data_IF_188069762898
#
_entry.id   IF_188069762898
#
_cell.length_a   1.000
_cell.length_b   1.000
_cell.length_c   1.000
_cell.angle_alpha   90.00
_cell.angle_beta   90.00
_cell.angle_gamma   90.00
#
_symmetry.space_group_name_H-M   'P 1'
#
loop_
_entity.id
_entity.type
_entity.pdbx_description
1 polymer ?
#
# COMPACT_ATOMS: atom_id res chain seq x y z
N UNK A 1 19.77 17.23 -37.38
CA UNK A 1 19.38 17.79 -36.19
C UNK A 1 19.28 19.34 -35.82
N UNK A 2 17.69 19.51 -35.36
CA UNK A 2 16.78 20.53 -35.29
C UNK A 2 16.99 20.88 -33.77
N UNK A 3 18.44 21.92 -33.44
CA UNK A 3 18.35 22.51 -31.84
C UNK A 3 16.66 23.32 -32.07
N UNK A 4 16.39 22.35 -30.93
CA UNK A 4 15.18 23.22 -30.37
C UNK A 4 15.93 24.66 -29.62
N UNK A 5 16.11 25.44 -29.46
CA UNK A 5 16.49 26.50 -28.32
C UNK A 5 14.86 26.69 -28.02
N UNK A 6 14.76 26.47 -26.58
CA UNK A 6 14.48 26.70 -25.68
C UNK A 6 14.49 28.20 -24.94
N UNK A 7 14.19 29.37 -25.30
CA UNK A 7 14.47 30.77 -25.48
C UNK A 7 12.85 30.73 -24.04
N UNK A 8 14.05 30.52 -22.68
CA UNK A 8 13.08 30.44 -21.28
C UNK A 8 13.36 32.33 -21.55
N UNK A 9 12.40 32.77 -21.95
CA UNK A 9 11.99 34.14 -21.52
C UNK A 9 11.63 34.71 -19.70
N UNK A 10 12.77 35.07 -19.45
CA UNK A 10 12.13 35.51 -18.31
C UNK A 10 11.48 36.63 -18.00
N UNK A 11 10.26 36.63 -18.58
CA UNK A 11 9.34 37.41 -18.39
C UNK A 11 8.46 37.77 -17.15
N UNK A 12 8.41 38.83 -16.56
CA UNK A 12 7.50 38.42 -14.97
C UNK A 12 6.51 38.16 -15.45
N UNK A 13 5.79 37.33 -15.44
CA UNK A 13 4.63 36.37 -15.05
C UNK A 13 3.35 37.23 -14.82
N UNK A 14 2.73 37.47 -15.55
CA UNK A 14 1.22 38.15 -14.33
C UNK A 14 0.28 37.40 -13.88
N UNK A 15 -0.16 37.74 -12.98
CA UNK A 15 -0.84 37.33 -11.65
C UNK A 15 -2.08 36.66 -12.10
N UNK A 16 -2.76 36.89 -13.31
CA UNK A 16 -3.76 36.25 -14.09
C UNK A 16 -2.88 35.01 -14.92
N UNK A 17 -1.84 35.05 -15.33
CA UNK A 17 -1.15 33.72 -15.90
C UNK A 17 -0.99 32.89 -14.91
N UNK A 18 -0.47 33.43 -14.09
CA UNK A 18 -0.09 32.18 -12.35
C UNK A 18 -1.51 31.83 -12.09
N UNK A 19 -2.58 32.64 -11.83
CA UNK A 19 -4.02 32.09 -11.69
C UNK A 19 -3.82 31.30 -12.54
N UNK A 20 -4.15 31.30 -13.77
CA UNK A 20 -4.41 30.98 -14.74
C UNK A 20 -3.82 28.62 -14.83
N UNK A 21 -2.25 29.46 -14.58
CA UNK A 21 -1.83 28.07 -14.50
C UNK A 21 -1.78 27.20 -13.35
N UNK A 22 -1.97 27.72 -12.11
CA UNK A 22 -2.46 27.04 -10.98
C UNK A 22 -3.56 26.25 -10.98
N UNK A 23 -5.02 26.78 -11.93
CA UNK A 23 -6.42 26.17 -11.97
C UNK A 23 -5.68 25.00 -12.94
N UNK A 24 -4.93 25.44 -14.19
CA UNK A 24 -4.96 24.15 -14.71
C UNK A 24 -4.19 23.07 -14.23
N UNK A 25 -3.71 23.48 -13.26
CA UNK A 25 -2.87 22.26 -12.94
C UNK A 25 -3.86 21.73 -11.89
N UNK A 26 -4.75 22.00 -11.32
CA UNK A 26 -5.84 21.64 -10.58
C UNK A 26 -6.17 20.71 -11.02
N UNK A 27 -7.06 21.55 -12.19
CA UNK A 27 -8.22 20.49 -13.22
C UNK A 27 -7.09 18.80 -13.88
N UNK A 28 -5.95 19.17 -14.07
CA UNK A 28 -5.01 17.83 -14.99
C UNK A 28 -5.02 16.61 -13.77
N UNK A 29 -5.90 17.05 -12.56
CA UNK A 29 -5.51 15.75 -11.03
C UNK A 29 -6.66 14.33 -11.94
N UNK A 30 -5.71 13.45 -12.46
CA UNK A 30 -6.73 11.92 -12.35
C UNK A 30 -6.50 12.13 -11.08
N UNK A 31 -8.13 10.54 -11.05
CA UNK A 31 -7.82 9.57 -10.10
C UNK A 31 -6.94 8.65 -10.06
N UNK A 32 -6.01 9.15 -8.96
CA UNK A 32 -4.94 8.18 -7.92
C UNK A 32 -5.98 7.34 -7.21
N UNK A 33 -5.51 6.03 -7.90
CA UNK A 33 -5.64 4.41 -7.49
C UNK A 33 -4.66 4.66 -6.08
N UNK A 34 -5.09 4.68 -4.64
CA UNK A 34 -4.25 4.67 -3.86
C UNK A 34 -4.02 3.50 -3.29
N UNK A 35 -2.90 2.82 -3.37
CA UNK A 35 -2.61 1.53 -2.17
C UNK A 35 -1.53 1.62 -1.46
N UNK A 36 -1.57 0.55 -0.62
CA UNK A 36 -1.45 0.81 0.73
C UNK A 36 -1.53 -0.60 1.61
N UNK A 37 -0.42 -0.59 2.14
CA UNK A 37 -0.25 -1.53 3.45
C UNK A 37 0.29 -1.43 4.14
N UNK A 38 0.38 -1.70 5.55
CA UNK A 38 1.05 -1.67 6.92
C UNK A 38 2.37 -2.50 6.46
N UNK A 39 3.52 -1.40 6.86
CA UNK A 39 4.61 -1.70 6.68
C UNK A 39 5.60 -2.21 7.74
N UNK A 40 5.08 -1.68 9.55
CA UNK A 40 6.04 -1.58 10.67
C UNK A 40 4.80 -1.80 11.20
N UNK A 41 4.55 -3.12 11.97
CA UNK A 41 4.93 -4.15 11.82
C UNK A 41 4.31 -4.74 10.50
N UNK A 42 4.44 -5.39 9.51
CA UNK A 42 3.99 -5.87 8.43
C UNK A 42 2.93 -6.46 8.29
N UNK A 43 2.23 -5.82 7.22
CA UNK A 43 0.56 -6.73 7.30
C UNK A 43 0.83 -7.90 7.09
N UNK A 44 -0.51 -8.33 7.35
CA UNK A 44 -0.26 -10.06 7.26
C UNK A 44 -0.42 -10.45 5.48
N UNK A 45 -0.72 -9.64 4.68
CA UNK A 45 -0.78 -9.89 3.27
C UNK A 45 0.81 -9.76 2.78
N UNK A 46 1.56 -8.90 3.29
CA UNK A 46 2.60 -8.44 3.12
C UNK A 46 4.02 -8.96 3.67
N UNK A 47 3.45 -9.78 4.32
CA UNK A 47 4.60 -10.84 5.58
C UNK A 47 5.39 -11.62 4.54
N UNK A 48 5.14 -11.79 3.28
CA UNK A 48 6.12 -12.69 2.46
C UNK A 48 7.07 -11.57 2.23
N UNK A 49 7.00 -10.60 2.17
CA UNK A 49 8.39 -9.39 1.33
C UNK A 49 9.10 -9.34 2.54
N UNK A 50 9.15 -9.73 4.22
CA UNK A 50 10.19 -9.70 4.94
C UNK A 50 10.14 -11.14 5.45
N UNK A 51 10.45 -12.27 4.82
CA UNK A 51 10.93 -13.53 4.86
C UNK A 51 9.91 -14.52 5.67
N UNK A 52 8.86 -14.13 5.96
CA UNK A 52 7.93 -15.20 6.82
C UNK A 52 7.59 -15.62 5.78
N UNK A 53 7.06 -17.38 6.52
CA UNK A 53 6.97 -18.24 5.75
C UNK A 53 5.49 -18.13 5.20
N UNK A 54 5.10 -17.17 4.94
CA UNK A 54 3.33 -16.86 4.02
C UNK A 54 3.66 -17.06 2.86
N UNK A 55 2.19 -17.54 1.98
CA UNK A 55 2.16 -17.61 1.09
C UNK A 55 2.09 -16.37 0.45
N UNK A 56 2.88 -15.68 -1.18
CA UNK A 56 2.38 -14.94 -1.89
C UNK A 56 1.68 -14.35 -1.78
N UNK A 57 1.34 -12.90 -1.55
CA UNK A 57 -0.12 -12.07 -2.30
C UNK A 57 0.85 -11.19 -2.85
N UNK A 58 0.72 -10.75 -4.12
CA UNK A 58 1.16 -9.70 -5.06
C UNK A 58 -0.08 -8.27 -4.51
N UNK A 59 -0.90 -8.41 -4.76
CA UNK A 59 -1.84 -7.31 -4.54
C UNK A 59 -2.12 -7.20 -2.79
N UNK A 60 -0.96 -7.12 -1.99
CA UNK A 60 -1.18 -7.16 -0.76
C UNK A 60 -1.20 -5.75 -0.21
N UNK A 61 -0.86 -4.56 -1.00
CA UNK A 61 -1.00 -3.17 -1.01
C UNK A 61 -2.71 -2.77 -1.55
N UNK A 62 -3.84 -3.84 -1.52
CA UNK A 62 -5.05 -3.54 -2.15
C UNK A 62 -6.14 -4.48 -1.41
N UNK A 63 -5.94 -4.00 0.31
CA UNK A 63 -6.59 -4.53 1.49
C UNK A 63 -7.73 -3.35 1.64
N UNK A 64 -9.06 -3.91 0.57
CA UNK A 64 -9.91 -2.37 0.19
C UNK A 64 -11.29 -2.83 0.63
N UNK A 65 -11.62 -3.95 1.49
CA UNK A 65 -12.78 -4.59 1.94
C UNK A 65 -13.96 -5.22 0.62
N UNK A 66 -12.88 -5.88 -0.72
CA UNK A 66 -13.72 -5.84 -1.17
C UNK A 66 -13.85 -5.16 -2.79
N UNK A 67 -13.70 -3.57 -2.51
CA UNK A 67 -13.43 -3.06 -3.15
C UNK A 67 -14.98 -1.54 -2.83
N UNK A 68 -15.10 -0.39 -3.34
CA UNK A 68 -16.37 0.10 -3.13
C UNK A 68 -17.45 -0.61 -3.12
N UNK A 69 -17.83 -1.06 -4.65
CA UNK A 69 -19.03 -2.16 -4.76
C UNK A 69 -19.29 -2.52 -3.69
N UNK A 70 -18.70 -3.83 -2.96
CA UNK A 70 -18.38 -4.78 -2.44
C UNK A 70 -18.88 -4.12 -1.23
N UNK A 71 -17.73 -3.15 -0.74
CA UNK A 71 -18.38 -1.96 0.37
C UNK A 71 -19.50 -1.81 1.11
N UNK A 72 -20.17 -0.77 -0.24
CA UNK A 72 -21.47 -0.19 -0.57
C UNK A 72 -22.31 -1.41 -0.01
N UNK A 73 -22.64 -2.52 -0.78
CA UNK A 73 -23.46 -3.11 -0.73
C UNK A 73 -23.33 -3.80 0.48
N UNK A 74 -22.21 -3.95 1.52
CA UNK A 74 -22.15 -4.48 2.99
C UNK A 74 -22.17 -3.51 3.56
N UNK A 75 -23.09 -2.48 3.53
CA UNK A 75 -23.45 -1.21 4.80
C UNK A 75 -22.28 -0.97 5.33
N UNK A 76 -21.41 -0.66 4.07
CA UNK A 76 -19.88 -0.10 4.75
C UNK A 76 -19.21 -0.96 5.90
N UNK A 77 -19.60 -2.38 5.94
CA UNK A 77 -18.72 -3.15 6.62
C UNK A 77 -17.78 -3.86 5.74
N UNK A 78 -16.90 -4.29 6.89
CA UNK A 78 -15.15 -4.90 6.16
C UNK A 78 -14.69 -5.76 7.39
N UNK A 79 -13.97 -6.89 6.61
CA UNK A 79 -13.51 -7.66 7.76
C UNK A 79 -12.69 -7.36 8.68
N UNK A 80 -11.99 -7.80 9.61
CA UNK A 80 -11.15 -7.16 10.68
C UNK A 80 -9.78 -6.87 9.73
N UNK A 81 -9.43 -8.05 9.04
CA UNK A 81 -7.93 -7.90 8.48
C UNK A 81 -7.84 -7.13 6.56
N UNK A 82 -9.02 -6.80 6.40
CA UNK A 82 -9.24 -5.89 4.96
C UNK A 82 -10.03 -6.40 4.06
N UNK A 83 -10.10 -7.80 4.07
CA UNK A 83 -11.35 -8.44 3.11
C UNK A 83 -12.67 -8.34 3.32
N UNK A 84 -13.39 -8.74 2.36
CA UNK A 84 -14.57 -8.38 1.66
C UNK A 84 -15.44 -8.82 3.36
N UNK A 85 -16.52 -8.01 3.58
CA UNK A 85 -17.32 -8.52 5.13
C UNK A 85 -18.02 -9.85 4.31
N UNK A 86 -18.44 -9.69 3.49
CA UNK A 86 -19.23 -11.03 3.09
C UNK A 86 -18.36 -12.32 2.14
N UNK A 87 -17.03 -12.12 1.83
CA UNK A 87 -16.69 -12.81 1.29
C UNK A 87 -15.49 -13.69 1.78
N UNK A 88 -14.78 -14.59 1.10
CA UNK A 88 -13.37 -15.58 2.25
C UNK A 88 -12.74 -14.48 2.79
N UNK A 89 -12.66 -14.52 3.96
CA UNK A 89 -11.63 -14.27 4.96
C UNK A 89 -9.79 -14.35 4.69
N UNK A 90 -9.44 -14.15 3.72
CA UNK A 90 -7.73 -14.70 3.05
C UNK A 90 -6.61 -14.43 3.99
N UNK A 91 -6.98 -13.56 5.20
CA UNK A 91 -6.31 -12.72 5.56
C UNK A 91 -6.27 -12.43 7.26
N UNK A 92 -6.94 -13.29 7.70
CA UNK A 92 -8.07 -13.74 8.99
C UNK A 92 -7.07 -15.25 9.25
N UNK A 93 -7.17 -15.41 10.71
CA UNK A 93 -6.68 -16.13 11.53
C UNK A 93 -7.30 -17.59 10.33
N UNK A 94 -6.32 -18.94 10.21
CA UNK A 94 -6.43 -20.19 9.28
C UNK A 94 -7.09 -19.74 7.72
N UNK A 95 -6.77 -18.45 7.33
CA UNK A 95 -7.44 -18.36 5.89
C UNK A 95 -6.30 -18.80 5.58
N UNK A 96 -6.43 -18.27 3.81
CA UNK A 96 -5.28 -19.27 2.99
C UNK A 96 -3.93 -18.54 3.20
N UNK A 97 -4.27 -17.39 3.36
CA UNK A 97 -2.93 -16.74 3.64
C UNK A 97 -2.13 -16.70 4.77
N UNK A 98 -2.24 -17.59 6.33
CA UNK A 98 -2.09 -17.70 7.30
C UNK A 98 -1.81 -19.05 7.73
N UNK A 99 -2.49 -20.17 6.76
CA UNK A 99 -2.50 -21.42 7.12
C UNK A 99 -1.41 -22.00 7.70
N UNK A 100 -0.47 -22.10 7.22
CA UNK A 100 1.22 -22.76 7.14
C UNK A 100 2.14 -21.53 8.00
N UNK A 101 1.89 -20.44 8.11
CA UNK A 101 2.91 -19.60 9.13
C UNK A 101 2.64 -19.35 10.37
N UNK A 102 1.81 -20.01 10.99
CA UNK A 102 1.01 -19.83 12.51
C UNK A 102 0.68 -21.29 12.55
N UNK A 103 0.62 -22.53 12.21
CA UNK A 103 0.45 -23.51 12.33
C UNK A 103 1.61 -24.14 13.45
N UNK A 104 2.84 -23.57 13.10
CA UNK A 104 4.32 -24.56 13.80
C UNK A 104 4.68 -22.87 14.84
N UNK A 105 4.94 -23.23 16.19
CA UNK A 105 4.72 -22.16 16.68
C UNK A 105 6.99 -22.35 16.62
N UNK A 106 7.76 -23.09 16.40
CA UNK A 106 9.14 -22.59 16.01
C UNK A 106 9.24 -21.82 15.31
N UNK A 107 8.33 -21.82 13.97
CA UNK A 107 8.70 -20.61 12.92
C UNK A 107 8.46 -19.50 12.99
N UNK A 108 7.13 -19.46 13.71
CA UNK A 108 6.54 -18.13 14.54
C UNK A 108 7.71 -17.22 15.33
N UNK A 109 8.36 -18.10 15.93
CA UNK A 109 9.25 -17.36 16.96
C UNK A 109 10.68 -16.82 15.84
N UNK A 110 10.95 -17.91 15.26
CA UNK A 110 12.44 -17.46 14.23
C UNK A 110 12.11 -16.24 13.09
N UNK A 111 10.64 -16.24 12.63
CA UNK A 111 10.54 -15.09 12.05
C UNK A 111 10.37 -13.97 12.88
N UNK A 112 9.92 -13.92 13.71
CA UNK A 112 9.36 -12.68 14.99
C UNK A 112 11.45 -12.27 14.87
N UNK A 113 12.31 -12.98 15.60
CA UNK A 113 13.24 -12.64 15.77
C UNK A 113 14.30 -12.86 14.63
N UNK A 114 14.09 -12.52 13.83
CA UNK A 114 14.31 -12.60 12.54
C UNK A 114 14.00 -10.42 12.06
N UNK A 115 12.74 -10.83 12.31
CA UNK A 115 12.26 -9.38 11.67
C UNK A 115 12.66 -8.31 13.10
N UNK A 116 12.73 -8.71 14.17
CA UNK A 116 12.91 -8.05 15.73
C UNK A 116 14.82 -7.74 15.43
N UNK A 117 15.48 -8.73 14.57
CA UNK A 117 16.75 -8.18 14.68
C UNK A 117 17.02 -7.17 13.42
N UNK A 118 16.68 -7.34 12.53
CA UNK A 118 17.05 -6.36 11.68
C UNK A 118 15.62 -5.36 11.36
N UNK A 119 14.88 -4.87 12.45
CA UNK A 119 14.31 -4.06 12.68
C UNK A 119 15.04 -2.81 13.23
N UNK A 120 15.81 -4.10 14.27
CA UNK A 120 16.75 -3.23 15.50
C UNK A 120 17.84 -2.22 14.55
N UNK A 121 18.25 -3.35 13.54
CA UNK A 121 19.37 -3.02 12.59
C UNK A 121 19.06 -1.56 11.82
N UNK A 122 17.52 -1.50 11.31
CA UNK A 122 17.25 -0.64 10.59
C UNK A 122 17.12 0.72 11.29
N UNK A 123 16.20 0.47 12.41
CA UNK A 123 16.23 1.94 13.23
C UNK A 123 17.16 2.37 14.10
N UNK A 124 18.51 1.19 14.32
CA UNK A 124 19.48 2.21 14.96
C UNK A 124 20.30 2.91 13.73
N UNK A 125 20.08 2.90 12.90
CA UNK A 125 20.89 3.66 11.79
C UNK A 125 20.18 5.32 11.21
N UNK A 126 19.32 5.75 12.39
CA UNK A 126 18.79 6.89 12.49
C UNK A 126 19.97 7.83 12.95
#
# INVERSE_FOLDING_TARGET
>A
MVLFRMTTSTGAMSRRSLLALVILAILVQGSLQQYGHLEDPPARGSMWRYGFNTPVNSEDNSMNCGGKQVHTRNRLQCGVCGDSYDGPRAHEYGGRLLQDSYQNPTHRDRANSSYSSDHKSQVGKL
#
